data_IF_383060579246
#
_entry.id   IF_383060579246
#
_cell.length_a   1.000
_cell.length_b   1.000
_cell.length_c   1.000
_cell.angle_alpha   90.00
_cell.angle_beta   90.00
_cell.angle_gamma   90.00
#
_symmetry.space_group_name_H-M   'P 1'
#
loop_
_entity.id
_entity.type
_entity.pdbx_description
1 polymer ?
#
# COMPACT_ATOMS: atom_id res chain seq x y z
N UNK A 1 -32.89 -7.48 13.85
CA UNK A 1 -33.09 -6.46 12.56
C UNK A 1 -34.36 -7.15 11.82
N UNK A 2 -35.06 -6.09 11.95
CA UNK A 2 -36.61 -6.23 10.68
C UNK A 2 -36.37 -6.21 9.53
N UNK A 3 -35.08 -6.56 8.79
CA UNK A 3 -35.21 -6.41 7.18
C UNK A 3 -36.12 -6.71 6.28
N UNK A 4 -37.14 -6.98 5.53
CA UNK A 4 -37.91 -7.53 5.18
C UNK A 4 -37.85 -7.30 3.58
N UNK A 5 -37.07 -6.78 3.47
CA UNK A 5 -36.66 -6.67 1.65
C UNK A 5 -35.12 -6.28 1.44
N UNK A 6 -34.90 -6.93 0.40
CA UNK A 6 -33.78 -7.18 -0.01
C UNK A 6 -33.51 -6.78 -1.80
N UNK A 7 -32.58 -6.01 -1.77
CA UNK A 7 -32.57 -6.31 -3.54
C UNK A 7 -31.17 -6.23 -4.04
N UNK A 8 -31.23 -7.26 -5.19
CA UNK A 8 -29.93 -8.09 -5.56
C UNK A 8 -29.37 -7.26 -6.54
N UNK A 9 -28.40 -6.73 -7.03
CA UNK A 9 -27.89 -6.16 -8.38
C UNK A 9 -27.36 -7.54 -8.90
N UNK A 10 -28.01 -7.72 -10.09
CA UNK A 10 -27.42 -8.82 -10.97
C UNK A 10 -27.07 -8.56 -12.08
N UNK A 11 -26.02 -9.27 -12.91
CA UNK A 11 -25.77 -9.02 -14.27
C UNK A 11 -25.27 -10.10 -15.19
N UNK A 12 -24.95 -11.37 -14.42
CA UNK A 12 -24.82 -12.55 -15.16
C UNK A 12 -25.66 -13.62 -14.98
N UNK A 13 -26.49 -14.03 -15.88
CA UNK A 13 -27.45 -15.13 -15.99
C UNK A 13 -28.76 -15.20 -15.03
N UNK A 14 -29.80 -13.62 -15.32
CA UNK A 14 -30.66 -13.28 -14.11
C UNK A 14 -31.77 -14.29 -13.49
N UNK A 15 -31.94 -15.06 -15.30
CA UNK A 15 -33.30 -15.71 -15.21
C UNK A 15 -32.58 -17.40 -14.16
N UNK A 16 -31.54 -17.72 -14.19
CA UNK A 16 -31.40 -19.22 -12.81
C UNK A 16 -31.31 -18.55 -11.52
N UNK A 17 -30.73 -16.91 -11.79
CA UNK A 17 -30.61 -16.88 -10.48
C UNK A 17 -31.89 -16.22 -9.52
N UNK A 18 -32.88 -15.83 -10.89
CA UNK A 18 -34.32 -15.48 -9.97
C UNK A 18 -34.65 -16.42 -9.79
N UNK A 19 -34.78 -17.56 -10.09
CA UNK A 19 -35.27 -19.22 -10.37
C UNK A 19 -34.99 -19.84 -8.84
N UNK A 20 -33.57 -19.43 -8.59
CA UNK A 20 -32.98 -19.99 -7.52
C UNK A 20 -33.54 -18.99 -6.49
N UNK A 21 -33.54 -17.74 -6.25
CA UNK A 21 -34.19 -16.72 -5.41
C UNK A 21 -35.08 -17.01 -4.98
N UNK A 22 -36.08 -17.06 -5.71
CA UNK A 22 -38.20 -17.43 -5.78
C UNK A 22 -38.00 -18.47 -4.63
N UNK A 23 -37.32 -19.85 -4.29
CA UNK A 23 -37.55 -20.08 -3.32
C UNK A 23 -36.85 -19.89 -1.97
N UNK A 24 -36.19 -19.00 -2.10
CA UNK A 24 -35.53 -18.56 -0.88
C UNK A 24 -36.28 -17.38 -0.08
N UNK A 25 -37.27 -16.43 -1.06
CA UNK A 25 -38.07 -15.67 -0.41
C UNK A 25 -39.30 -16.48 0.60
N UNK A 26 -39.56 -17.43 0.66
CA UNK A 26 -40.66 -18.27 1.33
C UNK A 26 -40.29 -18.79 2.32
N UNK A 27 -38.39 -19.39 2.27
CA UNK A 27 -37.83 -20.12 3.23
C UNK A 27 -37.58 -18.25 4.27
N UNK A 28 -37.32 -17.78 3.92
CA UNK A 28 -36.24 -16.98 4.65
C UNK A 28 -37.92 -15.59 5.17
N UNK A 29 -39.12 -15.46 4.77
CA UNK A 29 -39.93 -14.72 4.59
C UNK A 29 -39.25 -13.50 4.72
N UNK A 30 -38.93 -13.55 3.07
CA UNK A 30 -38.49 -11.46 3.22
C UNK A 30 -38.27 -11.98 1.28
N UNK A 31 -38.51 -10.06 0.78
CA UNK A 31 -39.23 -9.80 -0.53
C UNK A 31 -37.60 -9.97 -0.86
N UNK A 32 -36.93 -10.40 -2.22
CA UNK A 32 -36.04 -10.25 -3.16
C UNK A 32 -36.51 -9.94 -3.97
N UNK A 33 -35.76 -8.58 -5.04
CA UNK A 33 -35.74 -8.07 -5.52
C UNK A 33 -34.70 -7.68 -6.87
N UNK A 34 -34.54 -8.55 -8.00
CA UNK A 34 -33.34 -8.71 -8.71
C UNK A 34 -33.83 -7.63 -9.78
N UNK A 35 -32.21 -6.38 -9.32
CA UNK A 35 -31.87 -5.68 -10.66
C UNK A 35 -31.14 -5.81 -11.46
N UNK A 36 -31.53 -5.92 -12.59
CA UNK A 36 -30.65 -6.23 -14.02
C UNK A 36 -30.10 -5.46 -14.56
N UNK A 37 -29.15 -4.91 -14.77
CA UNK A 37 -28.47 -3.50 -15.83
C UNK A 37 -28.73 -4.33 -17.07
N UNK A 38 -29.00 -3.61 -17.96
CA UNK A 38 -29.58 -4.05 -19.28
C UNK A 38 -28.15 -3.52 -20.08
N UNK A 39 -27.78 -2.56 -19.95
CA UNK A 39 -26.01 -2.12 -20.20
C UNK A 39 -24.88 -1.66 -18.98
N UNK A 40 -23.99 -1.64 -19.25
CA UNK A 40 -23.16 -1.77 -18.02
C UNK A 40 -22.85 -0.24 -17.85
N UNK A 41 -23.18 0.28 -16.25
CA UNK A 41 -23.61 1.33 -16.08
C UNK A 41 -22.33 1.79 -15.22
N UNK A 42 -21.41 0.94 -14.96
CA UNK A 42 -20.53 1.18 -13.79
C UNK A 42 -21.19 1.09 -12.50
N UNK A 43 -19.62 1.18 -11.03
CA UNK A 43 -20.65 0.61 -9.72
C UNK A 43 -22.02 1.30 -9.29
N UNK A 44 -21.79 2.46 -9.57
CA UNK A 44 -23.16 2.71 -9.80
C UNK A 44 -24.65 2.61 -10.29
N UNK A 45 -24.45 1.90 -11.12
CA UNK A 45 -25.27 1.96 -11.96
C UNK A 45 -26.71 1.13 -11.73
N UNK A 46 -26.73 -0.11 -10.41
CA UNK A 46 -27.34 -0.63 -10.17
C UNK A 46 -28.26 -0.20 -9.09
N UNK A 47 -27.55 1.04 -7.90
CA UNK A 47 -28.24 1.88 -7.22
C UNK A 47 -29.38 2.50 -8.36
N UNK A 48 -28.92 3.05 -9.28
CA UNK A 48 -29.46 4.21 -9.98
C UNK A 48 -30.86 3.44 -10.80
N UNK A 49 -30.45 2.48 -10.72
CA UNK A 49 -31.73 1.51 -11.67
C UNK A 49 -33.08 1.22 -10.55
N UNK A 50 -32.50 1.33 -9.21
CA UNK A 50 -33.77 0.85 -7.72
C UNK A 50 -33.61 2.27 -7.21
N UNK A 51 -33.53 3.44 -7.39
CA UNK A 51 -33.73 4.68 -6.83
C UNK A 51 -35.00 4.77 -6.19
N UNK A 52 -35.87 4.49 -7.27
CA UNK A 52 -37.13 4.50 -6.78
C UNK A 52 -37.87 3.71 -5.53
N UNK A 53 -37.07 2.52 -5.24
CA UNK A 53 -37.53 1.57 -4.60
C UNK A 53 -36.85 1.55 -3.24
N UNK A 54 -35.58 2.21 -3.55
CA UNK A 54 -34.58 2.55 -2.08
C UNK A 54 -35.47 3.89 -1.21
N UNK A 55 -36.11 4.77 -2.21
CA UNK A 55 -36.44 5.94 -1.54
C UNK A 55 -38.07 5.67 -1.42
N UNK A 56 -38.08 4.95 -0.30
CA UNK A 56 -39.84 4.80 -0.31
C UNK A 56 -39.67 5.98 1.04
N UNK A 57 -41.00 6.97 0.83
CA UNK A 57 -41.13 8.57 2.21
C UNK A 57 -41.00 8.45 3.34
N UNK A 58 -41.00 6.80 3.92
CA UNK A 58 -40.75 6.84 5.06
C UNK A 58 -39.26 7.78 5.93
N UNK A 59 -38.40 7.94 4.74
CA UNK A 59 -37.12 8.33 5.63
C UNK A 59 -36.01 7.35 6.23
N UNK A 60 -36.45 5.94 5.84
CA UNK A 60 -35.44 4.74 6.92
C UNK A 60 -34.26 4.67 5.91
N UNK A 61 -33.01 4.63 7.01
CA UNK A 61 -31.95 4.19 6.08
C UNK A 61 -32.12 2.82 5.42
N UNK A 62 -31.46 2.87 4.53
CA UNK A 62 -31.10 1.22 3.44
C UNK A 62 -29.48 0.66 4.16
N UNK A 63 -28.94 -0.22 3.80
CA UNK A 63 -27.89 -0.84 3.91
C UNK A 63 -27.00 -0.93 2.66
N UNK A 64 -26.00 -0.70 1.95
CA UNK A 64 -25.47 -1.37 0.33
C UNK A 64 -24.05 -2.42 1.21
N UNK A 65 -24.41 -3.47 0.56
CA UNK A 65 -23.61 -4.18 0.70
C UNK A 65 -22.96 -4.72 -0.25
N UNK A 66 -21.68 -5.46 -0.33
CA UNK A 66 -20.91 -6.38 -1.58
C UNK A 66 -21.72 -7.66 -1.33
N UNK A 67 -21.90 -8.43 -2.25
CA UNK A 67 -22.41 -9.52 -2.12
C UNK A 67 -21.46 -11.02 -1.77
N UNK A 68 -20.16 -10.57 -2.04
CA UNK A 68 -18.66 -11.57 -1.84
C UNK A 68 -18.66 -11.42 0.03
N UNK A 69 -19.03 -10.20 0.40
CA UNK A 69 -18.63 -10.87 1.84
C UNK A 69 -19.08 -11.42 2.84
N UNK A 70 -18.60 -12.33 3.55
CA UNK A 70 -19.46 -12.81 4.45
C UNK A 70 -18.40 -12.57 5.57
N UNK A 71 -19.67 -11.80 6.86
CA UNK A 71 -18.91 -11.54 7.84
C UNK A 71 -19.95 -11.43 9.41
N UNK A 72 -20.25 -11.08 10.75
CA UNK A 72 -20.94 -10.85 11.55
C UNK A 72 -21.07 -9.05 11.53
N UNK A 73 -21.79 -8.97 10.93
CA UNK A 73 -21.90 -7.33 10.62
C UNK A 73 -22.51 -6.86 11.94
N UNK A 74 -22.46 -6.05 12.56
CA UNK A 74 -22.94 -5.40 13.40
C UNK A 74 -23.89 -3.77 13.49
N UNK A 75 -24.68 -4.62 12.21
CA UNK A 75 -25.63 -3.73 11.67
C UNK A 75 -26.48 -2.49 12.74
N UNK A 76 -26.97 -2.80 13.52
CA UNK A 76 -27.93 -2.40 15.12
C UNK A 76 -27.43 -1.15 15.50
N UNK A 77 -26.01 -1.28 15.48
CA UNK A 77 -24.38 -0.34 16.18
C UNK A 77 -24.43 0.63 15.15
N UNK A 78 -24.03 0.30 13.81
CA UNK A 78 -23.80 0.70 12.19
C UNK A 78 -25.35 2.18 12.51
N UNK A 79 -26.89 1.69 12.56
CA UNK A 79 -27.80 2.48 12.73
C UNK A 79 -28.09 3.67 13.49
N UNK A 80 -28.12 2.97 15.04
CA UNK A 80 -27.75 3.95 16.40
C UNK A 80 -26.60 5.00 15.68
N UNK A 81 -25.58 4.80 15.04
CA UNK A 81 -24.34 5.74 15.11
C UNK A 81 -25.09 6.74 13.45
N UNK A 82 -25.14 6.14 12.67
CA UNK A 82 -26.10 6.79 11.23
C UNK A 82 -27.07 7.49 11.87
N UNK A 83 -28.03 7.36 12.38
CA UNK A 83 -28.89 8.34 12.59
C UNK A 83 -28.10 9.54 14.06
N UNK A 84 -27.02 9.30 14.99
CA UNK A 84 -26.72 9.92 15.66
C UNK A 84 -26.25 11.17 15.11
N UNK A 85 -25.28 10.72 13.78
CA UNK A 85 -24.65 11.69 13.14
C UNK A 85 -25.51 12.50 12.30
N UNK A 86 -25.75 12.18 11.51
CA UNK A 86 -27.40 13.08 10.33
C UNK A 86 -26.59 13.54 9.81
N UNK A 87 -25.76 12.67 9.25
CA UNK A 87 -25.02 13.10 7.47
C UNK A 87 -24.99 12.28 6.79
N UNK A 88 -25.09 12.08 5.37
CA UNK A 88 -25.65 11.71 4.49
C UNK A 88 -25.26 10.23 4.10
N UNK A 89 -24.48 9.60 4.41
CA UNK A 89 -24.00 8.29 4.97
C UNK A 89 -23.22 7.77 6.09
N UNK A 90 -22.69 6.31 5.89
CA UNK A 90 -21.86 5.75 6.82
C UNK A 90 -21.17 4.43 6.18
N UNK A 91 -20.25 4.65 6.48
CA UNK A 91 -19.31 3.75 6.02
C UNK A 91 -18.83 2.91 6.95
N UNK A 92 -18.79 1.11 7.09
CA UNK A 92 -18.00 0.88 8.63
C UNK A 92 -16.40 0.44 7.51
N UNK A 93 -15.71 0.56 8.29
CA UNK A 93 -14.13 0.33 8.03
C UNK A 93 -13.60 -0.57 9.14
N UNK A 94 -12.52 -1.58 8.55
CA UNK A 94 -12.04 -1.97 9.03
C UNK A 94 -10.19 -1.48 9.56
N UNK A 95 -10.18 -1.48 10.48
CA UNK A 95 -8.56 -0.79 10.93
C UNK A 95 -7.44 -2.12 10.52
N UNK A 96 -6.52 -1.94 9.15
CA UNK A 96 -5.87 -3.15 9.03
C UNK A 96 -4.21 -2.73 9.13
N UNK A 97 -3.34 -3.06 9.64
CA UNK A 97 -1.99 -2.85 9.72
C UNK A 97 -1.23 -2.34 8.20
N UNK A 98 -1.71 -3.17 7.31
CA UNK A 98 -1.32 -3.58 5.85
C UNK A 98 -2.35 -2.98 4.95
N UNK A 99 -2.56 -1.10 4.43
CA UNK A 99 -3.65 -0.94 3.95
C UNK A 99 -3.24 -0.59 2.35
N UNK A 100 -2.29 -1.08 2.15
CA UNK A 100 -1.82 -0.97 0.40
C UNK A 100 -2.59 -1.44 -0.92
N UNK A 101 -3.17 -2.89 0.06
CA UNK A 101 -3.96 -3.69 -0.89
C UNK A 101 -5.56 -3.03 -1.12
N UNK A 102 -5.94 -2.00 -0.05
CA UNK A 102 -7.21 -1.61 0.01
C UNK A 102 -7.73 0.29 -0.05
N UNK A 103 -9.18 0.47 -0.47
CA UNK A 103 -9.03 1.76 -0.15
C UNK A 103 -8.76 2.12 1.24
N UNK A 104 -7.92 2.92 1.45
CA UNK A 104 -8.17 4.02 2.71
C UNK A 104 -9.57 4.92 2.93
N UNK A 105 -9.90 5.51 3.95
CA UNK A 105 -10.85 6.01 4.31
C UNK A 105 -9.49 6.74 5.15
N UNK A 106 -9.43 8.06 5.12
CA UNK A 106 -8.69 9.17 6.46
C UNK A 106 -10.06 10.30 6.65
N UNK A 107 -10.07 9.86 8.07
CA UNK A 107 -10.96 10.37 9.18
C UNK A 107 -10.42 11.30 9.86
N UNK A 108 -11.41 12.44 10.78
CA UNK A 108 -10.87 13.36 11.61
C UNK A 108 -11.44 12.09 13.10
N UNK A 109 -10.72 11.75 13.91
CA UNK A 109 -10.57 10.59 14.87
C UNK A 109 -11.47 11.32 16.03
N UNK A 110 -11.90 12.48 16.30
CA UNK A 110 -12.75 12.85 17.46
C UNK A 110 -14.07 12.86 17.14
N UNK A 111 -14.60 13.07 15.41
CA UNK A 111 -15.78 13.04 15.39
C UNK A 111 -16.12 11.91 14.19
N UNK A 112 -15.17 11.18 13.66
CA UNK A 112 -15.36 10.07 12.62
C UNK A 112 -15.98 10.54 11.23
N UNK A 113 -15.93 12.23 11.31
CA UNK A 113 -15.99 12.60 10.09
C UNK A 113 -14.96 11.96 8.74
N UNK A 114 -15.41 11.74 7.43
CA UNK A 114 -14.56 11.12 6.48
C UNK A 114 -13.71 12.97 5.39
N UNK A 115 -12.44 12.66 5.55
CA UNK A 115 -11.69 13.73 5.09
C UNK A 115 -11.65 13.61 3.72
N UNK A 116 -11.40 12.18 2.99
CA UNK A 116 -11.06 12.29 2.13
C UNK A 116 -10.53 10.40 2.20
N UNK A 117 -10.81 9.77 0.30
CA UNK A 117 -10.71 8.48 0.09
C UNK A 117 -9.39 8.45 -0.85
N UNK A 118 -8.81 7.26 -0.52
CA UNK A 118 -7.58 7.19 -1.07
C UNK A 118 -7.60 5.29 -1.36
N UNK A 119 -7.68 5.66 -3.06
CA UNK A 119 -7.88 4.18 -3.74
C UNK A 119 -6.12 3.57 -3.62
N UNK A 120 -6.00 2.46 -2.82
CA UNK A 120 -4.54 1.68 -2.75
C UNK A 120 -3.76 2.77 -2.72
N UNK A 121 -3.85 3.59 -1.68
CA UNK A 121 -2.76 4.57 -1.71
C UNK A 121 -1.34 3.81 -1.85
N UNK A 122 -0.52 4.34 -2.36
CA UNK A 122 1.22 3.98 -3.02
C UNK A 122 2.04 5.24 -2.30
N UNK A 123 1.56 5.50 -1.28
CA UNK A 123 1.37 6.82 -0.36
C UNK A 123 0.89 7.14 0.43
N UNK A 124 0.83 6.74 1.99
CA UNK A 124 -0.09 7.25 2.89
C UNK A 124 0.94 8.51 3.11
N UNK A 125 0.46 9.78 3.35
CA UNK A 125 0.92 10.80 4.23
C UNK A 125 0.46 10.99 5.99
N UNK A 126 1.92 10.10 6.38
CA UNK A 126 1.65 10.36 7.83
C UNK A 126 3.21 9.56 8.20
N UNK A 127 4.32 10.39 8.28
CA UNK A 127 5.37 9.70 8.66
C UNK A 127 5.93 8.27 8.01
N UNK A 128 5.37 8.02 7.14
CA UNK A 128 5.10 6.58 6.58
C UNK A 128 5.16 6.73 5.09
N UNK A 129 6.22 6.65 4.17
CA UNK A 129 6.37 6.57 2.87
C UNK A 129 6.08 5.05 2.49
N UNK A 130 5.08 4.76 1.54
CA UNK A 130 4.96 3.45 1.27
C UNK A 130 5.89 3.56 0.03
N UNK A 131 6.60 2.40 0.13
CA UNK A 131 7.95 1.60 -1.07
C UNK A 131 7.02 0.68 -1.39
N UNK A 132 6.47 0.64 -2.19
CA UNK A 132 5.64 -0.47 -3.06
C UNK A 132 5.92 -0.05 -4.62
N UNK A 133 7.13 1.44 -4.91
CA UNK A 133 8.00 1.15 -6.00
C UNK A 133 9.40 1.60 -5.35
N UNK A 134 10.52 1.10 -5.69
CA UNK A 134 11.85 1.55 -5.84
C UNK A 134 12.71 3.24 -5.74
N UNK A 135 12.23 3.46 -6.51
CA UNK A 135 12.14 5.13 -6.88
C UNK A 135 11.58 5.74 -5.55
N UNK A 136 10.21 5.70 -4.83
CA UNK A 136 9.89 6.20 -3.84
C UNK A 136 10.65 6.00 -2.51
N UNK A 137 11.35 4.54 -2.33
CA UNK A 137 12.39 4.04 -1.51
C UNK A 137 13.40 5.29 -1.07
N UNK A 138 14.22 5.46 -2.33
CA UNK A 138 15.15 6.25 -2.26
C UNK A 138 14.99 7.99 -2.07
N UNK A 139 13.42 8.33 -2.41
CA UNK A 139 13.21 9.66 -2.22
C UNK A 139 12.68 9.76 -0.62
N UNK A 140 12.27 8.38 0.01
CA UNK A 140 11.80 8.44 1.57
C UNK A 140 13.03 8.31 2.47
N UNK A 141 14.08 7.97 1.79
CA UNK A 141 15.78 7.70 2.73
C UNK A 141 16.18 8.97 2.73
N UNK A 142 15.85 9.95 1.71
CA UNK A 142 16.50 11.46 1.76
C UNK A 142 15.91 11.88 2.64
N UNK A 143 13.94 12.51 2.57
CA UNK A 143 13.69 13.01 3.50
C UNK A 143 13.74 12.34 4.97
N UNK A 144 14.25 11.48 5.04
CA UNK A 144 14.25 10.47 6.56
C UNK A 144 15.63 10.98 7.09
N UNK A 145 16.92 11.12 6.35
CA UNK A 145 17.92 11.74 6.57
C UNK A 145 18.19 13.30 6.64
N UNK A 146 17.14 14.18 5.75
CA UNK A 146 17.68 15.12 6.36
C UNK A 146 16.49 15.31 7.59
N UNK A 147 15.40 14.83 7.61
CA UNK A 147 15.03 14.47 8.94
C UNK A 147 15.70 14.56 10.15
N UNK A 148 16.83 13.42 10.05
CA UNK A 148 17.84 13.76 11.19
C UNK A 148 18.60 14.54 11.40
N UNK A 149 19.01 14.98 10.19
CA UNK A 149 20.13 16.54 10.21
C UNK A 149 19.65 17.31 10.75
N UNK A 150 18.30 17.94 10.05
CA UNK A 150 17.34 18.86 11.29
C UNK A 150 17.09 18.65 12.58
N UNK A 151 17.15 17.44 12.79
CA UNK A 151 16.91 16.94 14.10
C UNK A 151 17.99 16.85 14.99
N UNK A 152 19.38 16.96 13.97
CA UNK A 152 20.78 17.55 14.88
C UNK A 152 21.43 15.88 15.44
N UNK A 153 20.46 14.78 14.83
CA UNK A 153 21.21 13.59 15.19
C UNK A 153 22.55 13.30 15.35
N UNK A 154 23.15 12.80 15.96
CA UNK A 154 24.27 12.20 15.87
C UNK A 154 24.30 10.55 15.67
N UNK A 155 23.33 10.20 14.62
CA UNK A 155 23.36 8.97 14.20
C UNK A 155 23.90 9.25 12.76
N UNK A 156 24.29 10.59 12.14
CA UNK A 156 24.63 10.52 10.88
C UNK A 156 26.28 10.63 10.85
N UNK A 157 26.49 9.96 9.77
CA UNK A 157 28.15 9.68 9.57
C UNK A 157 29.08 10.88 9.34
N UNK A 158 29.78 11.20 9.31
CA UNK A 158 30.90 12.11 8.86
C UNK A 158 32.48 12.00 8.95
N UNK A 159 33.33 12.43 7.64
CA UNK A 159 34.21 12.15 7.38
C UNK A 159 34.63 12.71 6.23
N UNK A 160 36.31 12.53 5.75
CA UNK A 160 36.34 13.16 4.26
C UNK A 160 35.82 12.01 3.29
N UNK A 161 35.22 10.69 3.43
CA UNK A 161 34.97 9.87 2.73
C UNK A 161 33.13 10.06 2.54
N UNK A 162 32.73 11.06 3.46
CA UNK A 162 31.35 11.10 3.55
C UNK A 162 30.65 12.59 2.71
N UNK A 163 29.72 12.44 1.87
CA UNK A 163 29.17 13.70 1.41
C UNK A 163 27.25 13.58 1.68
N UNK A 164 27.59 15.02 2.16
CA UNK A 164 25.35 15.10 2.21
C UNK A 164 25.52 13.89 3.81
N UNK A 165 23.97 13.59 3.42
CA UNK A 165 23.68 12.75 4.69
C UNK A 165 24.12 11.34 4.19
N UNK A 166 24.49 10.78 5.40
CA UNK A 166 24.82 9.16 5.13
C UNK A 166 24.46 8.74 6.93
N UNK A 167 24.27 7.47 7.10
CA UNK A 167 24.01 6.97 8.17
C UNK A 167 24.58 5.02 7.96
N UNK A 168 25.15 5.08 8.89
CA UNK A 168 26.45 3.71 8.94
C UNK A 168 25.90 3.03 10.09
N UNK A 169 25.36 2.07 10.68
CA UNK A 169 24.95 1.58 11.17
C UNK A 169 26.19 0.85 11.82
N UNK A 170 26.30 0.55 13.10
CA UNK A 170 27.43 0.35 13.82
C UNK A 170 28.44 -0.84 13.82
N UNK A 171 26.97 -2.17 13.29
CA UNK A 171 27.93 -3.32 13.21
C UNK A 171 28.26 -3.37 11.98
N UNK A 172 28.14 -2.69 10.96
CA UNK A 172 28.90 -2.46 9.69
C UNK A 172 30.43 -2.28 9.45
N UNK A 173 30.81 -3.42 8.95
CA UNK A 173 32.03 -3.20 8.33
C UNK A 173 32.28 -2.44 7.20
N UNK A 174 33.20 -1.12 7.02
CA UNK A 174 33.91 -0.52 5.98
C UNK A 174 35.00 -0.92 5.83
N UNK A 175 36.18 -1.36 4.82
CA UNK A 175 37.14 -1.69 4.65
C UNK A 175 37.46 -0.35 3.64
N UNK A 176 39.12 0.10 3.83
CA UNK A 176 39.62 0.75 2.65
C UNK A 176 38.79 2.18 2.44
N UNK A 177 39.07 2.60 1.10
CA UNK A 177 38.93 3.94 0.59
C UNK A 177 37.47 4.27 0.05
N UNK A 178 36.74 4.10 0.66
CA UNK A 178 35.26 4.04 0.65
C UNK A 178 34.57 5.70 0.51
N UNK A 179 33.69 5.46 -0.74
CA UNK A 179 33.10 6.90 -0.75
C UNK A 179 31.24 7.00 -0.82
N UNK A 180 30.70 7.04 0.37
CA UNK A 180 29.42 7.57 0.43
C UNK A 180 28.86 9.01 0.22
N UNK A 181 27.66 8.97 -0.48
CA UNK A 181 26.55 9.75 -0.32
C UNK A 181 26.21 10.60 -1.98
N UNK A 182 25.14 11.70 -1.99
CA UNK A 182 24.37 11.70 -1.01
C UNK A 182 23.49 10.72 -0.79
N UNK A 183 23.22 10.60 0.42
CA UNK A 183 21.64 10.24 0.94
C UNK A 183 21.96 8.60 0.64
N UNK A 184 22.89 7.90 1.75
CA UNK A 184 23.10 6.77 1.85
C UNK A 184 22.77 5.85 2.98
N UNK A 185 22.32 4.68 3.60
CA UNK A 185 21.91 3.64 4.62
C UNK A 185 22.45 3.05 4.23
N UNK A 186 23.40 2.13 5.54
CA UNK A 186 24.01 1.03 5.70
C UNK A 186 23.94 0.45 6.67
N UNK A 187 23.18 -0.85 6.72
CA UNK A 187 21.95 -1.36 7.73
C UNK A 187 23.26 -2.32 8.94
N UNK A 188 22.42 -3.09 9.32
CA UNK A 188 23.74 -3.57 10.48
C UNK A 188 24.33 -4.80 9.56
N UNK A 189 25.29 -5.54 10.21
CA UNK A 189 26.37 -6.35 10.00
C UNK A 189 25.89 -7.19 8.31
N UNK A 190 26.47 -5.21 7.77
CA UNK A 190 26.73 -5.17 6.32
C UNK A 190 28.42 -5.26 6.27
N UNK A 191 28.82 -6.37 5.19
CA UNK A 191 30.49 -5.53 5.05
C UNK A 191 30.52 -4.91 3.36
N UNK A 192 31.34 -3.17 3.21
CA UNK A 192 31.44 -3.04 2.48
C UNK A 192 32.92 -2.93 2.07
N UNK A 193 33.42 -3.57 0.91
CA UNK A 193 35.31 -3.81 1.05
C UNK A 193 35.65 -2.38 -0.05
N UNK A 194 37.05 -2.51 0.32
CA UNK A 194 37.34 -1.21 -0.67
C UNK A 194 37.22 -0.56 -1.55
N UNK A 195 37.13 0.55 -1.87
CA UNK A 195 36.98 1.51 -3.08
C UNK A 195 35.27 1.03 -3.62
N UNK A 196 34.58 1.23 -2.56
CA UNK A 196 33.09 0.83 -3.04
C UNK A 196 32.37 2.20 -2.91
N UNK A 197 32.09 3.14 -4.08
CA UNK A 197 31.31 4.09 -3.93
C UNK A 197 29.47 4.33 -4.30
N UNK A 198 28.87 4.86 -3.09
CA UNK A 198 27.62 4.45 -2.77
C UNK A 198 26.61 6.03 -2.54
N UNK A 199 25.90 6.14 -3.69
CA UNK A 199 25.28 7.55 -3.85
C UNK A 199 23.48 6.89 -3.85
N UNK A 200 22.89 7.74 -3.45
CA UNK A 200 20.99 8.05 -2.95
C UNK A 200 20.83 6.15 -2.98
N UNK A 201 21.32 5.73 -2.01
CA UNK A 201 21.26 4.20 -1.79
C UNK A 201 21.02 3.75 -0.24
N UNK A 202 19.95 2.34 -0.39
CA UNK A 202 20.12 1.62 1.00
C UNK A 202 20.85 0.29 1.36
N UNK A 203 21.56 0.13 1.77
CA UNK A 203 22.06 -1.61 1.83
C UNK A 203 21.60 -2.04 2.89
N UNK A 204 20.54 -3.49 2.88
CA UNK A 204 19.82 -3.84 4.07
C UNK A 204 20.60 -5.11 4.69
N UNK A 205 19.98 -5.04 5.91
CA UNK A 205 21.02 -6.15 7.10
C UNK A 205 21.66 -7.50 6.29
N UNK A 206 23.16 -7.53 6.42
CA UNK A 206 23.45 -8.90 6.11
C UNK A 206 24.08 -8.78 4.65
N UNK A 207 23.76 -7.68 3.25
CA UNK A 207 24.29 -7.28 2.34
C UNK A 207 25.82 -7.29 2.41
N UNK A 208 26.94 -7.69 1.49
CA UNK A 208 28.26 -7.70 0.92
C UNK A 208 28.21 -7.12 -0.11
N UNK A 209 28.94 -5.96 -0.29
CA UNK A 209 29.71 -5.14 -1.63
C UNK A 209 30.93 -5.03 -1.70
N UNK A 210 31.23 -6.05 -2.67
CA UNK A 210 32.98 -6.51 -2.84
C UNK A 210 33.49 -5.20 -3.67
N UNK A 211 34.80 -5.34 -3.66
CA UNK A 211 35.91 -4.11 -4.15
C UNK A 211 35.23 -3.51 -4.99
N UNK A 212 35.58 -1.97 -4.78
CA UNK A 212 35.52 -1.17 -6.32
C UNK A 212 33.89 -0.80 -7.16
N UNK A 213 32.97 -1.24 -6.39
CA UNK A 213 31.46 -1.35 -7.01
C UNK A 213 31.16 0.35 -7.01
N UNK A 214 30.49 0.39 -7.51
CA UNK A 214 29.86 1.68 -7.90
C UNK A 214 28.16 1.88 -7.70
N UNK A 215 27.69 2.06 -6.99
CA UNK A 215 26.16 2.29 -6.83
C UNK A 215 25.26 3.21 -6.93
N UNK A 216 24.52 3.83 -7.40
CA UNK A 216 23.50 4.95 -7.30
C UNK A 216 22.42 4.61 -7.33
N UNK A 217 21.68 5.28 -6.92
CA UNK A 217 19.82 5.22 -7.16
C UNK A 217 19.34 3.83 -6.37
N UNK A 218 19.87 2.58 -5.70
CA UNK A 218 19.37 1.20 -5.74
C UNK A 218 19.31 0.87 -4.05
N UNK A 219 18.26 -0.32 -4.07
CA UNK A 219 18.39 -0.91 -2.85
C UNK A 219 18.86 -2.50 -2.81
N UNK A 220 19.87 -2.10 -1.94
CA UNK A 220 20.55 -3.54 -2.11
C UNK A 220 20.31 -4.66 -0.47
N UNK A 221 19.37 -5.32 -0.90
CA UNK A 221 18.13 -6.47 -0.03
C UNK A 221 19.33 -7.34 0.78
N UNK A 222 18.29 -7.75 2.05
CA UNK A 222 18.90 -8.36 3.09
C UNK A 222 19.89 -9.50 2.14
N UNK A 223 21.17 -9.84 2.95
CA UNK A 223 22.13 -10.76 2.85
C UNK A 223 22.64 -11.16 1.26
N UNK A 224 22.41 -10.12 0.28
CA UNK A 224 22.37 -10.09 -0.86
C UNK A 224 24.20 -9.55 -1.34
N UNK A 225 24.61 -10.39 -1.90
CA UNK A 225 26.31 -9.79 -2.72
C UNK A 225 26.59 -8.94 -4.11
N UNK A 226 26.89 -8.32 -3.90
CA UNK A 226 27.04 -7.20 -5.40
C UNK A 226 28.68 -7.35 -5.43
N UNK A 227 29.39 -8.34 -6.62
CA UNK A 227 30.11 -8.31 -7.48
C UNK A 227 31.29 -7.10 -7.24
N UNK A 228 32.46 -7.90 -7.60
CA UNK A 228 33.73 -7.20 -7.58
C UNK A 228 33.55 -5.94 -9.02
N UNK A 229 33.29 -4.27 -8.90
CA UNK A 229 33.68 -3.86 -9.94
C UNK A 229 32.23 -3.58 -10.64
N UNK A 230 31.21 -3.84 -9.97
CA UNK A 230 29.75 -3.86 -10.45
C UNK A 230 29.47 -2.10 -10.49
N UNK A 231 28.75 -2.21 -11.50
CA UNK A 231 28.11 -0.49 -11.82
C UNK A 231 26.67 -0.75 -12.01
N UNK A 232 26.29 -0.27 -11.10
CA UNK A 232 24.79 -0.59 -10.76
C UNK A 232 24.25 1.32 -10.74
N UNK A 233 23.13 1.37 -11.74
CA UNK A 233 22.41 2.52 -11.55
C UNK A 233 20.95 2.14 -11.78
N UNK A 234 20.01 3.03 -11.14
CA UNK A 234 18.62 3.29 -11.36
C UNK A 234 17.58 1.85 -11.55
N UNK A 235 18.20 0.66 -10.69
CA UNK A 235 17.55 -0.55 -10.77
C UNK A 235 17.72 -1.14 -9.14
N UNK A 236 16.73 -1.79 -9.15
CA UNK A 236 16.29 -2.80 -8.11
C UNK A 236 16.41 -3.15 -6.92
N UNK A 237 15.98 -3.84 -6.37
CA UNK A 237 16.03 -4.78 -4.88
C UNK A 237 16.59 -6.26 -4.79
N UNK A 238 17.70 -5.93 -4.83
CA UNK A 238 18.57 -7.80 -4.54
C UNK A 238 17.49 -8.38 -4.02
N UNK A 239 16.68 -9.52 -4.00
CA UNK A 239 16.39 -10.71 -3.08
C UNK A 239 17.51 -11.94 -3.09
N UNK A 240 17.49 -12.80 -1.85
CA UNK A 240 18.86 -13.49 -1.52
C UNK A 240 18.89 -13.82 -2.93
N UNK A 241 20.22 -14.58 -2.33
CA UNK A 241 21.33 -15.34 -3.82
C UNK A 241 21.21 -14.54 -4.85
N UNK A 242 21.40 -13.31 -5.10
CA UNK A 242 21.66 -13.08 -6.74
C UNK A 242 22.85 -12.43 -6.86
N UNK A 243 23.94 -13.53 -7.80
CA UNK A 243 25.12 -13.31 -7.93
C UNK A 243 25.06 -13.16 -9.67
N UNK A 244 25.22 -11.93 -9.66
CA UNK A 244 25.44 -11.08 -11.18
C UNK A 244 26.87 -10.16 -11.04
N UNK A 245 27.61 -10.74 -12.31
CA UNK A 245 29.06 -10.44 -12.57
C UNK A 245 29.09 -9.01 -13.51
N UNK A 246 29.71 -8.57 -13.79
CA UNK A 246 29.88 -7.02 -14.52
C UNK A 246 28.83 -6.68 -15.40
N UNK A 247 28.65 -5.04 -15.49
CA UNK A 247 28.18 -4.48 -15.81
C UNK A 247 26.76 -4.87 -16.18
N UNK A 248 25.60 -5.06 -15.56
CA UNK A 248 24.11 -4.51 -15.68
C UNK A 248 23.70 -3.29 -15.88
N UNK A 249 23.40 -2.64 -17.19
CA UNK A 249 22.75 -1.74 -17.38
C UNK A 249 21.77 -1.92 -18.21
N UNK A 250 20.20 -2.06 -17.14
CA UNK A 250 18.78 -2.35 -18.18
C UNK A 250 18.17 -1.26 -18.16
N UNK A 251 17.85 -0.48 -18.79
CA UNK A 251 16.51 -0.36 -19.68
C UNK A 251 15.52 -1.23 -20.29
N UNK A 252 14.79 -1.80 -19.41
CA UNK A 252 13.72 -2.92 -19.13
C UNK A 252 12.66 -3.07 -18.95
N UNK A 253 11.53 -2.88 -18.96
CA UNK A 253 10.38 -3.53 -18.93
C UNK A 253 10.26 -4.94 -18.32
N UNK A 254 10.18 -5.85 -17.38
CA UNK A 254 9.91 -6.95 -16.84
C UNK A 254 8.88 -7.98 -18.14
N UNK A 255 8.83 -8.48 -18.88
CA UNK A 255 8.26 -9.78 -19.56
C UNK A 255 7.19 -10.30 -18.45
N UNK A 256 5.96 -10.38 -18.42
CA UNK A 256 4.96 -10.97 -18.02
C UNK A 256 5.02 -13.25 -17.97
N UNK A 257 5.49 -13.69 -17.14
CA UNK A 257 5.36 -15.34 -17.77
C UNK A 257 3.74 -15.83 -18.08
#
# INVERSE_FOLDING_TARGET
MGVTEVILAINYQPEAMARFLKDYESKLGMKITCSQETEPLGTAGPLALVKDKLIDESGSPFFVLNSDVICEFPLEKMIKFHKAHGGEASIMVTKVDEPSKYGVVVMEETTGKVERFMEKPKSFVGFWMDIGQPRYYITGLGLYLDSLRNKGSSKLSSGSHIHGNVLIEESAVIEGDCVFGPNVAIGPECVVEEGVTLSRCTVMRGARINKHACISNCIIGWNSTVGQGACIEDMIILGDDVYGYDKISCNGRVPPS
#
